data_IF_279941397787
#
_entry.id   IF_279941397787
#
_cell.length_a   1.000
_cell.length_b   1.000
_cell.length_c   1.000
_cell.angle_alpha   90.00
_cell.angle_beta   90.00
_cell.angle_gamma   90.00
#
_symmetry.space_group_name_H-M   'P 1'
#
loop_
_entity.id
_entity.type
_entity.pdbx_description
1 polymer ?
#
# COMPACT_ATOMS: atom_id res chain seq x y z
N UNK A 1 -24.13 -69.92 -13.46
CA UNK A 1 -24.61 -69.74 -14.73
C UNK A 1 -26.11 -69.39 -14.96
N UNK A 2 -26.27 -68.46 -16.02
CA UNK A 2 -27.12 -68.11 -16.45
C UNK A 2 -27.73 -66.27 -16.70
N UNK A 3 -27.55 -65.84 -17.66
CA UNK A 3 -27.58 -64.69 -18.14
C UNK A 3 -29.25 -64.50 -18.06
N UNK A 4 -29.79 -63.06 -18.35
CA UNK A 4 -30.50 -62.60 -19.26
C UNK A 4 -30.99 -61.20 -18.71
N UNK A 5 -30.28 -60.28 -19.97
CA UNK A 5 -31.31 -58.91 -20.01
C UNK A 5 -32.67 -58.94 -20.37
N UNK A 6 -33.33 -57.90 -19.96
CA UNK A 6 -34.75 -56.87 -20.77
C UNK A 6 -34.71 -55.84 -20.03
N UNK A 7 -34.97 -54.48 -20.29
CA UNK A 7 -35.63 -54.03 -21.12
C UNK A 7 -35.43 -52.64 -21.10
N UNK A 8 -35.54 -51.51 -21.95
CA UNK A 8 -35.26 -49.89 -22.17
C UNK A 8 -36.81 -49.57 -22.28
N UNK A 9 -37.12 -48.19 -22.21
CA UNK A 9 -37.77 -46.95 -22.86
C UNK A 9 -37.43 -45.91 -22.10
N UNK A 10 -36.94 -44.42 -22.28
CA UNK A 10 -37.48 -43.76 -23.05
C UNK A 10 -38.08 -42.68 -22.76
N UNK A 11 -38.02 -40.97 -22.51
CA UNK A 11 -38.23 -40.77 -23.30
C UNK A 11 -39.50 -39.35 -22.13
N UNK A 12 -38.87 -38.62 -21.36
CA UNK A 12 -39.11 -36.76 -21.82
C UNK A 12 -40.58 -36.64 -21.44
N UNK A 13 -40.03 -35.34 -20.82
CA UNK A 13 -40.29 -33.53 -20.76
C UNK A 13 -41.06 -33.55 -19.66
N UNK A 14 -40.62 -32.30 -18.81
CA UNK A 14 -41.71 -30.63 -18.51
C UNK A 14 -42.60 -31.11 -17.58
N UNK A 15 -42.01 -30.20 -16.27
CA UNK A 15 -42.68 -29.13 -16.49
C UNK A 15 -42.58 -28.71 -14.65
N UNK A 16 -41.55 -27.38 -14.86
CA UNK A 16 -42.01 -26.42 -13.57
C UNK A 16 -42.42 -26.46 -12.30
N UNK A 17 -41.74 -25.31 -11.33
CA UNK A 17 -41.89 -25.45 -9.96
C UNK A 17 -41.54 -26.08 -8.42
N UNK A 18 -39.84 -25.51 -8.93
CA UNK A 18 -39.48 -25.29 -7.15
C UNK A 18 -38.63 -24.12 -6.94
N UNK A 19 -39.25 -22.71 -7.03
CA UNK A 19 -37.99 -21.65 -6.84
C UNK A 19 -38.53 -20.88 -6.03
N UNK A 20 -38.09 -21.63 -4.50
CA UNK A 20 -37.62 -20.91 -3.34
C UNK A 20 -36.94 -20.99 -2.74
N UNK A 21 -35.75 -19.72 -2.73
CA UNK A 21 -35.19 -19.17 -1.47
C UNK A 21 -33.93 -19.84 -1.40
N UNK A 22 -33.09 -20.16 -2.02
CA UNK A 22 -31.59 -20.63 -1.50
C UNK A 22 -30.75 -18.90 -1.18
N UNK A 23 -31.27 -18.17 -0.11
CA UNK A 23 -30.01 -17.33 0.67
C UNK A 23 -28.99 -17.68 0.88
N UNK A 24 -28.26 -17.16 -0.05
CA UNK A 24 -26.56 -17.81 -0.01
C UNK A 24 -26.56 -17.22 1.24
N UNK A 25 -26.09 -17.97 2.38
CA UNK A 25 -24.66 -18.11 3.18
C UNK A 25 -23.81 -17.41 2.90
N UNK A 26 -22.94 -16.12 3.35
CA UNK A 26 -22.09 -15.97 2.76
C UNK A 26 -20.92 -17.21 3.74
N UNK A 27 -20.31 -17.83 3.03
CA UNK A 27 -19.56 -18.55 3.84
C UNK A 27 -18.00 -17.73 3.99
N UNK A 28 -18.10 -17.10 5.25
CA UNK A 28 -16.75 -16.78 5.11
C UNK A 28 -15.50 -17.03 4.73
N UNK A 29 -15.39 -16.35 3.03
CA UNK A 29 -14.43 -17.80 2.40
C UNK A 29 -13.00 -17.55 3.40
N UNK A 30 -12.03 -18.41 3.70
CA UNK A 30 -10.91 -18.25 4.16
C UNK A 30 -10.11 -17.49 3.23
N UNK A 31 -9.54 -16.58 3.86
CA UNK A 31 -8.61 -15.42 3.51
C UNK A 31 -7.02 -15.85 2.51
N UNK A 32 -6.59 -15.62 1.77
CA UNK A 32 -5.60 -15.97 1.28
C UNK A 32 -4.54 -16.03 2.03
N UNK A 33 -3.43 -17.00 2.49
CA UNK A 33 -2.71 -17.27 3.33
C UNK A 33 -1.38 -15.72 3.30
N UNK A 34 -1.24 -15.29 2.38
CA UNK A 34 -0.15 -14.18 2.91
C UNK A 34 -1.56 -13.09 2.84
N UNK A 35 -2.54 -12.53 2.48
CA UNK A 35 -3.36 -11.87 3.63
C UNK A 35 -3.85 -11.79 5.04
N UNK A 36 -3.30 -12.92 5.00
CA UNK A 36 -3.74 -13.62 6.76
C UNK A 36 -2.17 -12.79 7.36
N UNK A 37 -1.21 -13.33 6.50
CA UNK A 37 0.07 -12.89 6.87
C UNK A 37 0.25 -11.27 6.58
N UNK A 38 -0.34 -10.69 6.12
CA UNK A 38 -0.37 -8.85 5.92
C UNK A 38 -1.23 -8.42 7.40
N UNK A 39 -2.51 -8.90 7.43
CA UNK A 39 -3.40 -9.06 8.78
C UNK A 39 -2.58 -8.69 10.29
N UNK A 40 -1.80 -9.94 10.35
CA UNK A 40 -0.59 -10.22 11.32
C UNK A 40 0.46 -8.88 11.27
N UNK A 41 0.72 -8.45 9.94
CA UNK A 41 1.76 -7.18 10.29
C UNK A 41 1.05 -5.88 10.33
N UNK A 42 -0.21 -5.69 10.30
CA UNK A 42 -1.00 -4.64 10.75
C UNK A 42 -1.18 -4.43 11.78
N UNK A 43 -1.69 -5.93 12.49
CA UNK A 43 -1.70 -5.96 13.72
C UNK A 43 -0.59 -5.62 14.93
N UNK A 44 0.56 -6.03 14.70
CA UNK A 44 1.97 -5.69 14.84
C UNK A 44 2.21 -4.42 14.98
N UNK A 45 2.14 -3.95 13.56
CA UNK A 45 2.43 -2.15 13.37
C UNK A 45 1.42 -1.06 14.33
N UNK A 46 0.09 -1.59 14.71
CA UNK A 46 -1.03 -0.91 14.83
C UNK A 46 -0.30 -0.99 16.86
N UNK A 47 -0.14 -2.06 17.12
CA UNK A 47 0.38 -2.04 18.89
C UNK A 47 1.29 -1.19 18.23
N UNK A 48 3.04 -1.25 17.44
CA UNK A 48 4.03 -0.61 18.28
C UNK A 48 3.86 0.90 18.05
N UNK A 49 3.04 1.15 17.17
CA UNK A 49 2.74 2.72 16.78
C UNK A 49 2.17 3.44 18.28
N UNK A 50 2.17 3.13 19.15
CA UNK A 50 1.59 3.46 20.70
C UNK A 50 2.84 4.14 20.89
N UNK A 51 2.36 5.27 22.10
CA UNK A 51 4.04 6.50 22.60
C UNK A 51 4.68 5.46 23.16
N UNK A 52 4.41 4.50 24.09
CA UNK A 52 5.00 4.25 25.39
C UNK A 52 6.10 3.21 24.16
N UNK A 53 5.63 2.47 23.51
CA UNK A 53 6.52 1.53 22.38
C UNK A 53 7.46 2.39 21.58
N UNK A 54 7.03 3.65 21.11
CA UNK A 54 7.58 4.04 20.11
C UNK A 54 9.30 4.77 21.15
N UNK A 55 9.20 4.86 21.86
CA UNK A 55 10.18 5.52 23.42
C UNK A 55 10.64 4.37 23.52
N UNK A 56 11.02 3.15 23.53
CA UNK A 56 12.06 2.07 23.80
C UNK A 56 12.93 2.25 23.02
N UNK A 57 14.29 2.40 23.94
CA UNK A 57 15.40 2.39 23.79
C UNK A 57 15.93 0.79 23.03
N UNK A 58 16.58 1.22 21.61
CA UNK A 58 16.60 0.12 20.75
C UNK A 58 15.80 -0.58 20.09
N UNK A 59 14.65 -0.47 19.96
CA UNK A 59 13.29 -0.96 19.68
C UNK A 59 13.59 -1.59 17.84
N UNK A 60 13.43 -2.74 17.86
CA UNK A 60 13.98 -3.38 16.90
C UNK A 60 15.10 -3.99 16.33
N UNK A 61 16.23 -3.16 17.70
CA UNK A 61 17.49 -3.69 17.19
C UNK A 61 17.69 -4.49 18.53
N UNK A 62 16.66 -4.27 19.91
CA UNK A 62 16.74 -5.43 20.77
C UNK A 62 15.81 -6.59 20.30
N UNK A 63 16.72 -8.13 20.54
CA UNK A 63 16.24 -9.18 20.08
C UNK A 63 15.33 -9.99 21.69
N UNK A 64 13.63 -10.16 21.49
CA UNK A 64 13.05 -10.37 22.62
C UNK A 64 13.78 -12.33 22.79
N UNK A 65 13.49 -12.34 24.10
CA UNK A 65 13.44 -14.35 24.17
C UNK A 65 12.70 -14.84 23.28
N UNK A 66 13.26 -16.04 22.54
CA UNK A 66 12.36 -16.99 22.11
C UNK A 66 11.28 -17.57 22.60
N UNK A 67 11.14 -18.26 23.39
CA UNK A 67 9.87 -18.44 23.54
C UNK A 67 8.91 -17.82 23.91
N UNK A 68 9.04 -16.53 24.67
CA UNK A 68 8.27 -15.41 24.54
C UNK A 68 7.51 -14.76 23.08
N UNK A 69 8.46 -14.75 22.35
CA UNK A 69 8.21 -14.57 20.45
C UNK A 69 7.31 -15.63 19.88
N UNK A 70 7.45 -16.92 20.49
CA UNK A 70 7.10 -18.29 19.75
C UNK A 70 6.01 -18.28 20.15
N UNK A 71 5.38 -18.12 21.77
CA UNK A 71 4.12 -18.38 22.22
C UNK A 71 3.50 -16.59 21.67
N UNK A 72 3.62 -15.99 21.63
CA UNK A 72 2.74 -14.94 21.04
C UNK A 72 2.75 -15.26 19.43
N UNK A 73 3.55 -15.76 18.52
CA UNK A 73 3.29 -16.02 16.90
C UNK A 73 2.04 -17.49 17.05
N UNK A 74 1.94 -18.16 18.39
CA UNK A 74 1.27 -19.29 18.09
C UNK A 74 -0.27 -18.49 18.46
N UNK A 75 -0.12 -17.68 19.45
CA UNK A 75 -1.55 -16.73 19.83
C UNK A 75 -2.25 -16.24 18.45
N UNK A 76 -1.40 -15.25 18.27
CA UNK A 76 -1.78 -14.92 16.46
C UNK A 76 -2.24 -15.54 15.67
N UNK A 77 -1.17 -16.92 15.38
CA UNK A 77 -1.88 -17.68 14.19
C UNK A 77 -3.03 -18.07 14.49
N UNK A 78 -3.84 -18.58 15.92
CA UNK A 78 -4.92 -18.90 16.35
C UNK A 78 -6.08 -18.14 15.55
N UNK A 79 -7.47 -18.53 15.03
CA UNK A 79 -8.25 -18.19 14.36
C UNK A 79 -9.31 -17.26 15.22
N UNK A 80 -8.54 -16.83 16.26
CA UNK A 80 -9.45 -16.02 17.46
C UNK A 80 -8.73 -14.26 17.44
N UNK A 81 -9.97 -13.71 17.91
CA UNK A 81 -9.62 -12.36 17.78
C UNK A 81 -8.44 -12.43 18.84
N UNK A 82 -7.14 -11.66 18.02
CA UNK A 82 -5.78 -11.48 19.01
C UNK A 82 -6.29 -10.32 20.25
N UNK A 83 -5.96 -10.81 21.36
CA UNK A 83 -6.48 -9.61 22.50
C UNK A 83 -5.26 -9.33 23.05
N UNK A 84 -4.74 -7.78 22.35
CA UNK A 84 -3.20 -6.92 23.14
C UNK A 84 -3.70 -6.09 24.58
N UNK A 85 -4.72 -7.05 25.78
CA UNK A 85 -4.26 -6.96 26.76
C UNK A 85 -2.98 -7.72 27.78
N UNK A 86 -3.25 -9.45 27.10
CA UNK A 86 -2.38 -10.17 28.18
C UNK A 86 -1.23 -10.14 27.82
N UNK A 87 -0.47 -9.77 26.61
CA UNK A 87 1.06 -8.85 26.60
C UNK A 87 1.67 -7.96 27.59
N UNK A 88 0.74 -7.51 28.47
CA UNK A 88 0.79 -6.60 29.73
C UNK A 88 1.55 -7.26 30.32
N UNK A 89 1.88 -8.92 30.58
CA UNK A 89 2.05 -9.64 31.66
C UNK A 89 3.56 -10.10 31.12
N UNK A 90 3.92 -9.84 29.76
CA UNK A 90 5.37 -9.60 29.63
C UNK A 90 6.21 -8.56 30.50
N UNK A 91 5.33 -7.65 31.28
CA UNK A 91 6.03 -6.61 32.24
C UNK A 91 6.37 -5.69 31.51
N UNK A 92 6.30 -4.53 32.35
CA UNK A 92 6.55 -2.85 31.19
C UNK A 92 7.91 -3.24 30.61
N UNK A 93 7.44 -2.49 28.67
CA UNK A 93 8.40 -2.72 28.08
C UNK A 93 9.14 -4.02 27.27
N UNK A 94 9.05 -5.14 27.83
CA UNK A 94 9.51 -6.37 27.78
C UNK A 94 8.33 -6.49 26.10
N UNK A 95 6.94 -6.57 26.79
CA UNK A 95 6.17 -6.58 25.35
C UNK A 95 6.38 -6.05 23.56
N UNK A 96 7.18 -4.79 24.14
CA UNK A 96 7.43 -4.61 22.72
C UNK A 96 8.68 -4.96 22.16
N UNK A 97 9.62 -5.67 22.74
CA UNK A 97 10.53 -6.05 22.08
C UNK A 97 10.34 -7.13 21.47
N UNK A 98 9.27 -7.96 21.91
CA UNK A 98 8.73 -9.54 21.58
C UNK A 98 7.98 -8.80 20.65
N UNK A 99 6.72 -7.64 20.38
CA UNK A 99 6.49 -8.00 18.89
C UNK A 99 6.95 -7.08 17.88
N UNK A 100 7.91 -6.66 18.44
CA UNK A 100 8.88 -6.07 17.24
C UNK A 100 9.92 -7.25 16.79
N UNK A 101 10.40 -8.21 17.98
CA UNK A 101 10.70 -8.97 17.22
C UNK A 101 9.69 -10.02 16.22
N UNK A 102 8.72 -10.50 16.71
CA UNK A 102 7.52 -11.08 15.94
C UNK A 102 7.65 -10.49 14.73
N UNK A 103 7.31 -9.21 14.56
CA UNK A 103 7.13 -8.50 13.28
C UNK A 103 8.46 -8.51 12.49
N UNK A 104 9.50 -8.40 12.70
CA UNK A 104 10.80 -8.40 12.26
C UNK A 104 10.71 -10.26 11.09
N UNK A 105 10.38 -11.05 12.25
CA UNK A 105 10.24 -12.93 11.89
C UNK A 105 9.09 -12.83 10.86
N UNK A 106 8.10 -12.32 10.94
CA UNK A 106 7.32 -12.28 10.25
C UNK A 106 6.96 -12.34 8.70
N UNK A 107 7.96 -10.85 8.76
CA UNK A 107 8.61 -10.05 7.38
C UNK A 107 9.12 -10.95 6.34
N UNK A 108 10.19 -11.39 7.41
CA UNK A 108 11.41 -12.34 6.80
C UNK A 108 11.03 -13.72 6.45
N UNK A 109 9.94 -14.22 6.78
CA UNK A 109 9.18 -15.23 6.53
C UNK A 109 8.23 -15.08 4.82
N UNK A 110 7.84 -13.95 4.57
CA UNK A 110 7.22 -14.00 3.63
C UNK A 110 8.25 -14.22 2.05
N UNK A 111 7.22 -15.32 1.28
CA UNK A 111 7.53 -15.67 0.44
C UNK A 111 6.51 -15.40 -1.00
N UNK A 112 6.64 -14.45 -2.20
CA UNK A 112 7.78 -13.43 -2.20
C UNK A 112 8.13 -12.63 -1.02
N UNK A 113 9.23 -11.63 -0.99
CA UNK A 113 9.53 -10.96 0.12
C UNK A 113 8.37 -9.84 -0.02
N UNK A 114 8.01 -8.59 0.83
CA UNK A 114 7.09 -8.03 0.99
C UNK A 114 7.35 -6.99 -0.31
N UNK A 115 8.70 -6.01 -0.52
CA UNK A 115 9.25 -5.37 -1.05
C UNK A 115 9.50 -6.85 -2.94
N UNK A 116 8.85 -6.01 -3.98
CA UNK A 116 8.74 -7.36 -5.07
C UNK A 116 10.27 -7.55 -5.67
N UNK A 117 10.51 -8.49 -6.22
CA UNK A 117 11.93 -9.02 -6.78
C UNK A 117 12.25 -7.59 -8.06
N UNK A 118 11.38 -7.23 -8.75
CA UNK A 118 11.63 -6.15 -9.89
C UNK A 118 12.16 -4.88 -9.23
N UNK A 119 11.51 -4.77 -7.69
CA UNK A 119 11.48 -3.47 -7.28
C UNK A 119 13.50 -3.53 -6.59
N UNK A 120 13.53 -4.50 -5.89
CA UNK A 120 14.56 -5.16 -5.69
C UNK A 120 15.38 -4.93 -6.25
N UNK A 121 15.82 -5.29 -7.67
CA UNK A 121 16.71 -5.16 -8.92
C UNK A 121 15.90 -3.73 -9.33
N UNK A 122 15.42 -3.12 -9.75
CA UNK A 122 15.67 -2.04 -9.97
C UNK A 122 16.08 -1.10 -8.87
N UNK A 123 16.22 -1.11 -7.44
CA UNK A 123 16.92 -0.60 -6.43
C UNK A 123 18.29 -0.53 -6.60
N UNK A 124 18.90 -2.01 -6.93
CA UNK A 124 20.44 -2.13 -7.35
C UNK A 124 20.92 -1.42 -8.00
N UNK A 125 19.69 -1.20 -9.31
CA UNK A 125 20.18 -0.20 -11.23
C UNK A 125 20.59 1.22 -10.51
N UNK A 126 19.46 1.56 -9.80
CA UNK A 126 19.75 3.00 -9.08
C UNK A 126 20.48 3.36 -8.81
N UNK A 127 21.28 2.59 -7.72
CA UNK A 127 22.06 2.95 -6.70
C UNK A 127 23.49 4.34 -7.23
N UNK A 128 23.74 3.74 -8.57
CA UNK A 128 25.21 4.48 -9.45
C UNK A 128 23.93 5.78 -9.47
N UNK A 129 22.82 6.05 -10.00
CA UNK A 129 22.11 7.16 -10.52
C UNK A 129 22.42 8.32 -9.59
N UNK A 130 21.95 9.53 -10.32
CA UNK A 130 22.00 10.85 -9.36
C UNK A 130 20.55 11.03 -8.37
N UNK A 131 20.91 11.54 -7.17
CA UNK A 131 19.34 11.29 -6.41
C UNK A 131 18.35 11.64 -6.76
N UNK A 132 18.39 12.64 -7.42
CA UNK A 132 17.02 13.08 -7.88
C UNK A 132 16.19 12.19 -9.09
N UNK A 133 17.06 11.54 -9.64
CA UNK A 133 16.58 10.24 -11.19
C UNK A 133 16.54 8.92 -10.20
N UNK A 134 17.31 8.97 -9.70
CA UNK A 134 17.03 7.67 -8.42
C UNK A 134 15.59 7.62 -8.15
N UNK A 135 15.36 8.50 -6.75
CA UNK A 135 13.78 9.26 -6.46
C UNK A 135 12.96 8.60 -7.60
N UNK A 136 12.77 9.67 -8.37
CA UNK A 136 11.98 9.23 -9.67
C UNK A 136 11.31 7.78 -10.10
N UNK A 137 13.00 7.41 -10.49
CA UNK A 137 13.17 6.02 -11.01
C UNK A 137 12.17 4.90 -10.19
N UNK A 138 12.73 5.11 -8.70
CA UNK A 138 12.22 3.96 -7.89
C UNK A 138 10.44 4.56 -7.51
N UNK A 139 10.32 5.64 -7.45
CA UNK A 139 9.11 5.74 -7.39
C UNK A 139 7.79 5.61 -8.11
N UNK A 140 8.25 5.50 -9.62
CA UNK A 140 8.01 5.00 -10.86
C UNK A 140 7.91 3.61 -10.64
N UNK A 141 8.71 2.83 -10.52
CA UNK A 141 8.77 1.18 -10.41
C UNK A 141 8.52 1.11 -8.93
N UNK A 142 8.18 1.60 -8.14
CA UNK A 142 7.11 1.09 -6.56
C UNK A 142 6.12 0.98 -6.89
N UNK A 143 5.23 2.54 -7.72
CA UNK A 143 3.85 2.31 -8.16
C UNK A 143 3.30 1.13 -9.29
N UNK A 144 4.37 0.81 -9.74
CA UNK A 144 4.37 -0.02 -11.17
C UNK A 144 4.34 -1.60 -10.56
N UNK A 145 5.21 -1.90 -9.44
CA UNK A 145 5.72 -3.10 -9.04
C UNK A 145 5.14 -3.75 -7.74
N UNK A 146 4.37 -2.71 -6.92
CA UNK A 146 4.03 -3.52 -5.98
C UNK A 146 2.31 -3.31 -5.56
N UNK A 147 1.97 -4.70 -5.81
CA UNK A 147 0.33 -4.81 -5.43
C UNK A 147 -0.45 -3.42 -4.52
N UNK A 148 -1.70 -3.52 -4.48
CA UNK A 148 -2.38 -2.46 -3.58
C UNK A 148 -2.49 -2.98 -2.16
N UNK A 149 -2.67 -4.14 -2.03
CA UNK A 149 -2.54 -4.43 -1.06
C UNK A 149 -1.44 -4.56 -0.27
N UNK A 150 -0.10 -4.89 -0.43
CA UNK A 150 1.22 -5.09 -0.02
C UNK A 150 1.59 -3.47 -0.45
N UNK A 151 1.48 -2.59 -1.15
CA UNK A 151 1.54 -1.34 -0.86
C UNK A 151 1.09 -0.33 0.36
N UNK A 152 -0.30 -1.00 0.94
CA UNK A 152 -0.80 -0.35 2.13
C UNK A 152 -0.25 -0.80 3.70
N UNK A 153 -0.02 -2.36 3.08
CA UNK A 153 1.34 -2.74 4.60
C UNK A 153 2.71 -2.20 4.28
N UNK A 154 2.69 -1.41 3.35
CA UNK A 154 4.58 -0.91 3.30
C UNK A 154 4.14 -0.05 3.86
N UNK A 155 2.68 1.02 3.49
CA UNK A 155 2.55 2.65 4.17
C UNK A 155 3.03 2.49 5.84
N UNK A 156 1.89 1.39 6.32
CA UNK A 156 1.78 1.43 7.68
C UNK A 156 3.14 0.84 8.28
N UNK A 157 3.86 0.14 7.60
CA UNK A 157 5.29 -0.16 8.23
C UNK A 157 5.84 0.86 7.92
N UNK A 158 6.33 1.36 6.69
CA UNK A 158 7.08 3.02 6.87
C UNK A 158 6.60 3.65 7.84
N UNK A 159 5.30 4.12 8.00
CA UNK A 159 4.48 5.04 8.96
C UNK A 159 5.41 4.94 10.34
N UNK A 160 5.09 3.63 10.42
CA UNK A 160 6.07 3.04 11.95
C UNK A 160 7.41 3.65 12.00
N UNK A 161 8.27 3.31 10.71
CA UNK A 161 9.65 3.27 10.82
C UNK A 161 10.08 5.38 10.89
N UNK A 162 9.03 5.83 10.02
CA UNK A 162 9.19 7.19 10.49
C UNK A 162 8.90 7.92 12.03
N UNK A 163 7.58 7.53 12.32
CA UNK A 163 7.48 7.45 14.25
C UNK A 163 8.44 7.78 14.85
N UNK A 164 9.40 6.20 14.63
CA UNK A 164 10.62 5.88 15.88
C UNK A 164 11.71 6.26 15.22
N UNK A 165 11.75 7.09 13.62
CA UNK A 165 13.15 7.70 13.49
C UNK A 165 12.98 8.81 14.10
N UNK A 166 12.11 9.74 14.23
CA UNK A 166 11.86 11.23 14.87
C UNK A 166 11.75 11.10 16.60
N UNK A 167 12.31 10.22 17.22
CA UNK A 167 12.14 10.33 18.49
C UNK A 167 13.66 9.63 19.23
N UNK A 168 14.09 10.70 19.51
CA UNK A 168 15.35 10.64 20.01
C UNK A 168 15.97 9.57 21.13
N UNK A 169 14.79 9.55 22.01
CA UNK A 169 14.81 8.68 23.30
C UNK A 169 15.28 6.88 22.84
N UNK A 170 14.59 6.51 21.57
CA UNK A 170 14.76 5.18 21.33
C UNK A 170 16.26 5.01 20.52
N UNK A 171 16.57 5.80 20.33
CA UNK A 171 18.22 6.12 19.53
C UNK A 171 17.84 5.26 18.41
N UNK A 172 17.07 4.90 17.37
CA UNK A 172 17.07 4.08 16.28
C UNK A 172 16.72 5.28 14.88
N UNK A 173 18.03 5.74 14.64
CA UNK A 173 17.95 6.27 13.07
C UNK A 173 16.97 5.62 11.91
N UNK A 174 16.96 6.45 10.60
CA UNK A 174 16.45 6.13 9.65
C UNK A 174 17.30 5.07 9.42
N UNK A 175 18.55 5.70 9.65
CA UNK A 175 20.25 4.70 8.89
C UNK A 175 19.85 3.24 9.50
N UNK A 176 19.56 3.23 11.24
CA UNK A 176 19.83 2.26 12.10
C UNK A 176 18.42 0.93 11.52
N UNK A 177 17.52 1.88 11.19
CA UNK A 177 16.04 0.80 10.54
C UNK A 177 16.42 0.33 9.68
N UNK A 178 17.10 1.03 8.80
CA UNK A 178 17.77 0.60 6.99
C UNK A 178 18.08 -1.05 7.41
N UNK A 179 19.04 -0.67 8.22
CA UNK A 179 20.36 -1.97 8.56
C UNK A 179 19.31 -3.35 9.26
N UNK A 180 18.23 -3.12 9.90
CA UNK A 180 16.95 -4.08 10.20
C UNK A 180 16.18 -4.50 9.66
N UNK A 181 15.46 -3.49 9.01
CA UNK A 181 14.33 -3.58 8.14
C UNK A 181 14.86 -4.21 6.43
N UNK A 182 16.05 -3.55 6.24
CA UNK A 182 16.63 -3.79 4.51
C UNK A 182 16.59 -5.60 4.34
N UNK A 183 17.14 -6.37 5.06
CA UNK A 183 17.24 -7.76 4.95
C UNK A 183 15.79 -8.37 5.28
N UNK A 184 15.04 -7.74 5.95
CA UNK A 184 13.51 -8.26 6.80
C UNK A 184 12.54 -8.02 5.65
N UNK A 185 12.59 -7.01 4.47
CA UNK A 185 11.46 -6.54 3.73
C UNK A 185 11.94 -6.84 1.98
N UNK A 186 12.89 -6.95 1.64
CA UNK A 186 13.93 -6.97 0.67
C UNK A 186 15.32 -8.04 0.25
N UNK A 187 14.91 -8.18 -0.87
CA UNK A 187 16.14 -9.53 -1.06
C UNK A 187 15.71 -10.34 -2.09
N UNK A 188 17.12 -10.39 -3.03
CA UNK A 188 17.35 -10.96 -4.77
C UNK A 188 16.53 -12.61 -4.69
N UNK A 189 15.95 -13.23 -5.69
CA UNK A 189 15.50 -14.17 -6.21
C UNK A 189 16.09 -15.09 -5.87
N UNK A 190 17.63 -14.99 -6.30
CA UNK A 190 18.72 -16.13 -5.69
C UNK A 190 19.33 -15.69 -4.93
N UNK A 191 19.33 -16.13 -3.75
CA UNK A 191 20.67 -15.72 -2.59
C UNK A 191 21.99 -16.68 -2.86
N UNK A 192 22.57 -15.58 -3.44
CA UNK A 192 24.01 -16.09 -3.36
C UNK A 192 25.01 -15.10 -2.45
N UNK A 193 25.31 -15.68 -1.09
CA UNK A 193 26.04 -14.81 -0.56
C UNK A 193 27.09 -13.80 -0.59
N UNK A 194 27.75 -13.69 -1.22
CA UNK A 194 28.99 -12.88 -1.93
C UNK A 194 27.86 -11.49 -2.47
N UNK A 195 27.19 -11.77 -3.72
CA UNK A 195 25.75 -11.31 -3.90
C UNK A 195 25.13 -9.97 -3.03
N UNK A 196 24.86 -10.76 -1.91
CA UNK A 196 23.86 -10.21 -0.78
C UNK A 196 24.93 -9.62 -0.17
N UNK A 197 26.39 -9.70 0.25
CA UNK A 197 27.46 -8.88 0.85
C UNK A 197 27.33 -6.95 0.22
N UNK A 198 27.26 -7.51 -1.33
CA UNK A 198 27.76 -6.43 -2.02
C UNK A 198 26.70 -5.45 -2.03
N UNK A 199 25.20 -6.17 -1.74
CA UNK A 199 24.01 -5.47 -2.07
C UNK A 199 23.65 -4.61 -0.80
N UNK A 200 24.07 -5.26 0.11
CA UNK A 200 23.73 -5.09 1.54
C UNK A 200 23.79 -3.16 2.03
N UNK A 201 24.56 -2.91 1.27
CA UNK A 201 24.13 -1.17 1.68
C UNK A 201 23.66 -0.23 0.77
N UNK A 202 23.24 -0.78 -0.56
CA UNK A 202 22.24 -0.32 -0.99
C UNK A 202 20.70 -0.48 -0.58
N UNK A 203 20.24 -2.01 -0.16
CA UNK A 203 19.33 -2.24 0.28
C UNK A 203 18.88 -1.52 1.33
N UNK A 204 20.01 -1.21 2.39
CA UNK A 204 20.01 0.09 4.03
C UNK A 204 19.55 1.36 3.30
N UNK A 205 20.15 1.65 2.57
CA UNK A 205 19.75 3.39 2.33
C UNK A 205 18.60 3.04 0.98
N UNK A 206 18.25 1.97 0.84
CA UNK A 206 16.51 1.87 0.09
C UNK A 206 15.54 2.34 1.19
N UNK A 207 15.52 1.57 2.09
CA UNK A 207 15.01 2.01 3.36
C UNK A 207 14.83 2.96 4.23
N UNK A 208 16.01 3.58 4.20
CA UNK A 208 16.45 4.58 4.70
C UNK A 208 15.52 5.88 3.69
N UNK A 209 16.16 6.04 2.50
CA UNK A 209 15.17 6.24 1.43
C UNK A 209 13.49 6.59 1.74
N UNK A 210 13.04 5.34 1.78
CA UNK A 210 11.69 5.23 2.01
C UNK A 210 11.12 5.96 3.16
N UNK A 211 12.31 5.94 4.50
CA UNK A 211 11.74 6.78 5.43
C UNK A 211 11.38 8.29 5.09
N UNK A 212 12.69 8.76 5.04
CA UNK A 212 12.94 10.34 4.53
C UNK A 212 12.03 10.79 3.45
N UNK A 213 11.77 9.71 2.85
CA UNK A 213 11.18 10.75 1.57
C UNK A 213 9.50 9.84 1.48
N UNK A 214 8.90 9.76 2.77
CA UNK A 214 7.76 8.78 2.96
C UNK A 214 6.78 8.99 2.37
N UNK A 215 6.38 10.96 2.87
CA UNK A 215 5.23 11.39 1.58
C UNK A 215 5.65 11.19 0.18
N UNK A 216 6.80 12.06 -0.38
CA UNK A 216 7.25 11.28 -1.89
C UNK A 216 6.66 9.68 -2.31
N UNK A 217 7.13 8.86 -1.82
CA UNK A 217 6.30 7.67 -2.05
C UNK A 217 5.40 7.14 -1.30
N UNK A 218 4.90 7.50 -0.53
CA UNK A 218 3.25 7.19 0.06
C UNK A 218 1.97 8.11 -0.28
N UNK A 219 2.27 9.21 -0.78
CA UNK A 219 1.10 10.24 -1.23
C UNK A 219 -0.36 9.76 -1.58
N UNK A 220 -1.39 10.19 -0.72
CA UNK A 220 -2.49 9.23 -0.74
C UNK A 220 -3.58 9.49 -1.93
N UNK A 221 -3.23 10.16 -3.00
CA UNK A 221 -3.28 10.54 -4.36
C UNK A 221 -3.54 8.70 -4.90
N UNK A 222 -2.36 8.07 -4.19
CA UNK A 222 -2.24 6.74 -4.82
C UNK A 222 -2.77 5.30 -3.72
N UNK A 223 -3.98 5.74 -3.00
CA UNK A 223 -4.44 5.01 -2.28
C UNK A 223 -5.91 4.60 -3.18
N UNK A 224 -6.17 5.41 -4.09
CA UNK A 224 -7.50 5.17 -4.75
C UNK A 224 -7.17 4.31 -6.07
N UNK A 225 -7.29 3.08 -5.45
CA UNK A 225 -7.30 1.80 -6.37
C UNK A 225 -8.87 1.01 -6.30
N UNK A 226 -9.51 2.11 -6.35
CA UNK A 226 -11.44 1.78 -5.82
C UNK A 226 -12.12 2.95 -6.78
N UNK A 227 -12.16 2.72 -8.02
CA UNK A 227 -13.28 3.51 -8.38
C UNK A 227 -12.28 4.11 -9.34
N UNK A 228 -12.16 3.62 -10.70
CA UNK A 228 -11.82 4.34 -12.17
C UNK A 228 -12.10 3.48 -12.85
N UNK A 229 -12.26 2.60 -13.27
CA UNK A 229 -12.49 1.61 -15.05
C UNK A 229 -13.75 1.44 -15.19
N UNK A 230 -15.02 1.83 -14.70
CA UNK A 230 -16.40 1.86 -14.82
C UNK A 230 -16.99 3.03 -15.76
N UNK A 231 -16.24 4.04 -16.15
CA UNK A 231 -17.06 5.11 -16.90
C UNK A 231 -15.83 5.23 -17.98
N UNK A 232 -15.43 4.10 -18.50
CA UNK A 232 -15.21 4.01 -20.16
C UNK A 232 -16.01 3.44 -21.01
N UNK A 233 -17.22 2.51 -20.97
CA UNK A 233 -18.15 1.89 -21.63
C UNK A 233 -19.43 2.41 -21.88
N UNK A 234 -19.78 3.13 -21.06
CA UNK A 234 -21.01 4.01 -21.30
C UNK A 234 -21.30 4.82 -22.18
N UNK A 235 -19.98 5.50 -22.96
CA UNK A 235 -20.35 6.56 -23.84
C UNK A 235 -20.04 5.64 -25.54
N UNK A 236 -20.41 4.37 -25.75
CA UNK A 236 -20.45 3.74 -26.67
C UNK A 236 -21.43 2.91 -27.40
N UNK A 237 -22.18 2.73 -25.74
CA UNK A 237 -23.72 1.92 -26.43
C UNK A 237 -25.05 2.99 -26.41
N UNK A 238 -24.40 4.46 -26.53
CA UNK A 238 -25.47 5.51 -27.45
C UNK A 238 -25.82 5.89 -28.36
N UNK A 239 -24.45 5.20 -29.60
CA UNK A 239 -24.77 5.18 -31.07
C UNK A 239 -25.16 4.31 -31.95
N UNK A 240 -26.16 3.21 -31.25
CA UNK A 240 -27.03 2.62 -32.56
C UNK A 240 -27.98 2.41 -31.86
N UNK A 241 -29.22 3.63 -31.74
CA UNK A 241 -30.40 3.35 -32.07
C UNK A 241 -31.21 4.17 -33.32
N UNK A 242 -31.22 4.02 -34.34
CA UNK A 242 -31.68 4.92 -35.33
C UNK A 242 -31.12 4.76 -36.59
N UNK A 243 -31.85 3.81 -37.77
CA UNK A 243 -31.65 3.77 -39.07
C UNK A 243 -32.09 5.26 -40.13
N UNK A 244 -30.96 5.44 -40.85
CA UNK A 244 -31.73 5.44 -42.60
C UNK A 244 -32.41 6.89 -42.85
N UNK A 245 -31.67 7.85 -43.71
CA UNK A 245 -32.38 7.77 -44.77
C UNK A 245 -31.29 8.83 -45.49
N UNK A 246 -30.75 8.87 -46.28
CA UNK A 246 -30.61 9.27 -47.72
C UNK A 246 -30.24 10.68 -48.18
N UNK A 247 -28.86 10.72 -49.03
CA UNK A 247 -29.09 11.78 -49.74
C UNK A 247 -28.13 12.92 -50.07
N UNK A 248 -27.00 13.37 -51.00
CA UNK A 248 -26.13 14.27 -51.30
C UNK A 248 -25.52 15.67 -50.91
N UNK A 249 -24.44 15.48 -51.57
CA UNK A 249 -23.31 16.22 -52.04
C UNK A 249 -22.35 17.13 -51.30
N UNK A 250 -21.13 17.42 -51.90
CA UNK A 250 -20.08 18.17 -51.84
C UNK A 250 -19.68 18.59 -50.99
N UNK A 251 -18.13 18.63 -51.02
CA UNK A 251 -17.00 19.38 -50.28
C UNK A 251 -17.06 20.99 -51.22
N UNK A 252 -17.07 21.54 -50.34
CA UNK A 252 -15.17 22.13 -50.08
C UNK A 252 -15.13 23.16 -49.27
N UNK A 253 -13.91 23.34 -48.69
CA UNK A 253 -13.38 24.67 -48.33
C UNK A 253 -13.71 25.99 -47.18
N UNK A 254 -13.53 26.33 -46.34
CA UNK A 254 -13.22 27.54 -45.93
C UNK A 254 -12.88 27.67 -44.54
N UNK A 255 -11.98 28.38 -44.57
CA UNK A 255 -11.12 29.07 -43.27
C UNK A 255 -12.07 29.56 -42.49
N UNK A 256 -12.23 29.15 -40.63
CA UNK A 256 -12.82 30.17 -39.71
C UNK A 256 -11.95 30.03 -38.32
N UNK A 257 -11.19 31.28 -38.12
CA UNK A 257 -10.28 31.69 -36.93
C UNK A 257 -11.65 31.65 -35.80
N UNK A 258 -11.79 30.84 -34.52
CA UNK A 258 -12.77 31.42 -33.25
C UNK A 258 -12.06 30.95 -32.38
N UNK A 259 -11.51 32.21 -31.54
CA UNK A 259 -11.06 32.00 -30.10
C UNK A 259 -12.02 30.99 -29.19
N UNK A 260 -11.53 29.93 -28.73
CA UNK A 260 -12.03 29.36 -27.12
C UNK A 260 -11.99 30.19 -26.00
N UNK A 261 -12.67 31.12 -25.42
CA UNK A 261 -12.43 31.24 -24.59
C UNK A 261 -13.26 30.35 -23.22
N UNK A 262 -12.35 29.84 -22.41
CA UNK A 262 -12.57 28.47 -21.35
C UNK A 262 -13.34 29.05 -20.82
N UNK A 263 -14.79 28.59 -20.37
CA UNK A 263 -15.50 29.07 -19.54
C UNK A 263 -14.82 28.14 -18.13
N UNK A 264 -13.93 28.87 -17.15
CA UNK A 264 -13.65 28.47 -16.21
C UNK A 264 -14.82 28.07 -14.87
N UNK A 265 -14.76 26.79 -14.75
CA UNK A 265 -15.93 26.07 -13.70
C UNK A 265 -15.94 26.60 -12.06
N UNK A 266 -16.98 26.58 -11.55
CA UNK A 266 -17.34 27.43 -10.24
C UNK A 266 -16.12 26.95 -9.27
N UNK A 267 -15.30 25.32 -9.61
CA UNK A 267 -14.59 25.38 -8.56
C UNK A 267 -12.89 25.87 -8.67
N UNK A 268 -12.98 26.49 -10.17
CA UNK A 268 -11.49 26.88 -10.45
C UNK A 268 -11.65 28.55 -10.05
N UNK A 269 -12.64 29.18 -9.85
CA UNK A 269 -13.40 30.18 -8.70
C UNK A 269 -13.16 30.48 -7.60
N UNK A 270 -13.21 29.85 -7.28
CA UNK A 270 -13.38 29.35 -5.69
C UNK A 270 -11.57 29.26 -4.97
N UNK A 271 -10.85 28.36 -5.72
CA UNK A 271 -9.57 28.05 -5.62
C UNK A 271 -8.71 29.44 -6.01
N UNK A 272 -8.97 30.36 -6.98
CA UNK A 272 -8.01 31.66 -7.02
C UNK A 272 -8.50 32.55 -6.21
N UNK A 273 -10.03 32.38 -5.49
CA UNK A 273 -10.34 33.32 -4.27
C UNK A 273 -9.41 33.18 -3.06
N UNK A 274 -9.38 31.96 -3.09
CA UNK A 274 -8.53 31.26 -1.64
C UNK A 274 -7.18 31.63 -1.83
N UNK A 275 -6.18 31.37 -2.88
CA UNK A 275 -5.02 31.54 -3.22
C UNK A 275 -5.03 33.04 -2.72
N UNK A 276 -6.01 33.96 -3.61
CA UNK A 276 -5.61 35.27 -3.14
C UNK A 276 -5.75 36.28 -1.69
N UNK A 277 -6.58 35.21 -0.66
CA UNK A 277 -6.62 35.30 0.81
C UNK A 277 -5.11 34.69 1.31
N UNK A 278 -4.58 33.66 1.03
CA UNK A 278 -3.61 33.39 1.43
C UNK A 278 -2.41 34.00 1.50
N UNK A 279 -1.87 34.76 0.26
CA UNK A 279 -1.09 35.56 -0.48
C UNK A 279 -1.28 36.91 0.43
N UNK A 280 -2.60 37.57 0.13
CA UNK A 280 -2.52 38.81 1.69
C UNK A 280 -2.52 38.50 3.39
N UNK A 281 -3.01 37.13 3.29
CA UNK A 281 -2.48 37.00 4.89
C UNK A 281 -0.85 36.86 5.44
N UNK A 282 -0.17 36.21 3.93
CA UNK A 282 1.33 36.18 4.64
C UNK A 282 2.01 37.33 3.96
N UNK A 283 1.13 38.14 3.23
CA UNK A 283 1.82 39.79 3.20
C UNK A 283 1.19 40.66 4.74
N UNK A 284 0.43 40.51 5.61
CA UNK A 284 0.22 40.96 6.61
C UNK A 284 1.04 40.60 7.81
N UNK A 285 1.45 39.00 7.94
CA UNK A 285 2.37 38.35 8.68
C UNK A 285 3.77 39.19 8.29
N UNK A 286 3.90 39.25 7.40
CA UNK A 286 5.29 39.74 6.95
C UNK A 286 5.80 41.10 7.17
N UNK A 287 4.85 42.09 7.32
CA UNK A 287 4.23 43.43 7.58
C UNK A 287 4.74 43.62 9.16
N UNK A 288 3.64 43.05 10.24
CA UNK A 288 3.86 42.77 11.10
C UNK A 288 5.15 42.68 12.00
N UNK A 289 5.81 41.26 11.39
CA UNK A 289 7.38 41.24 11.59
C UNK A 289 8.48 42.15 10.78
N UNK A 290 8.15 42.97 9.88
CA UNK A 290 8.29 43.82 10.14
C UNK A 290 8.75 45.23 10.49
N UNK A 291 7.51 45.47 11.10
CA UNK A 291 7.31 46.11 12.22
C UNK A 291 7.73 46.17 13.79
N UNK A 292 8.20 44.45 13.85
CA UNK A 292 8.41 44.13 15.19
C UNK A 292 9.91 44.13 15.11
N UNK A 293 10.66 44.28 14.14
CA UNK A 293 12.02 44.41 13.86
C UNK A 293 12.44 45.89 14.11
N UNK A 294 11.73 46.84 13.84
CA UNK A 294 12.03 48.41 14.17
C UNK A 294 11.86 48.90 15.96
N UNK A 295 10.90 48.29 16.33
CA UNK A 295 10.66 48.43 17.83
C UNK A 295 11.81 47.71 18.86
#
# INVERSE_FOLDING_TARGET
>A
GGEREKGAKVGGKNSVMNFIAKKGGKKKGKLDPRQQTYKKIEECVKYLNRRDCLCQDGIFRVSAPYPDVNKLKKMLDADKPFNWADKDSYGPNHGTYVVATLLIQILMSLDPPLIPYDTYSGAMISDEMEEEKKKTFLKKLFNTSVPNETFTVLHHLCELMVGISQIPENRMTSKNLGIVFGPAIMHAAEERPAQMVKDAPCVCRFVELLIHEFEFFFDATLIKGESREDEKEKEEEKAKDGGDKKDDLLIPTGLRKGGKASRKTTKGKEMEKLEKEREKQIEREREKEREREKE
#
